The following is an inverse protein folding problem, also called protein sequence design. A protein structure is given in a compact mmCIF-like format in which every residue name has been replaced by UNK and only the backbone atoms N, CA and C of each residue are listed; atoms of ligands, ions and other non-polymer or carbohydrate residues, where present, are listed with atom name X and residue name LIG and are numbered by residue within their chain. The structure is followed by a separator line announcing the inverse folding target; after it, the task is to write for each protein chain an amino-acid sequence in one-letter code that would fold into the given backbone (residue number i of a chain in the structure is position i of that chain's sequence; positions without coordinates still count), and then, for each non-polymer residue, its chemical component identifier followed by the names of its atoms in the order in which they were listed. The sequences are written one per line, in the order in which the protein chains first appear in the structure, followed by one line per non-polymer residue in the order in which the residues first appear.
data_IF_381648709889
#
_entry.id   IF_381648709889
#
_cell.length_a   1.000
_cell.length_b   1.000
_cell.length_c   1.000
_cell.angle_alpha   90.00
_cell.angle_beta   90.00
_cell.angle_gamma   90.00
#
_symmetry.space_group_name_H-M   'P 1'
#
loop_
_entity.id
_entity.type
_entity.pdbx_description
1 polymer ?
#
# COMPACT_ATOMS: atom_id res chain seq x y z
N UNK A 1 -8.52 10.44 -27.01
CA UNK A 1 -7.96 10.42 -25.35
C UNK A 1 -8.52 9.12 -24.76
N UNK A 2 -9.98 9.28 -24.53
CA UNK A 2 -10.82 8.10 -23.65
C UNK A 2 -10.21 6.92 -24.35
N UNK A 3 -10.32 6.41 -25.42
CA UNK A 3 -9.98 5.32 -26.06
C UNK A 3 -8.43 4.59 -25.81
N UNK A 4 -7.27 5.73 -25.76
CA UNK A 4 -6.17 5.68 -25.42
C UNK A 4 -6.14 4.90 -23.76
N UNK A 5 -6.84 5.54 -23.11
CA UNK A 5 -7.07 5.16 -21.87
C UNK A 5 -7.62 4.01 -21.25
N UNK A 6 -8.92 3.76 -22.14
CA UNK A 6 -9.34 2.04 -22.15
C UNK A 6 -8.60 1.45 -22.49
N UNK A 7 -7.52 1.57 -23.46
CA UNK A 7 -6.76 0.31 -24.32
C UNK A 7 -5.73 0.38 -23.35
N UNK A 8 -5.01 1.46 -22.24
CA UNK A 8 -3.95 0.91 -21.47
C UNK A 8 -4.28 0.39 -20.05
N UNK A 9 -5.84 0.56 -19.99
CA UNK A 9 -6.55 -0.33 -19.15
C UNK A 9 -6.36 -2.03 -19.58
N UNK A 10 -7.11 -1.95 -20.93
CA UNK A 10 -6.99 -3.35 -21.37
C UNK A 10 -5.72 -4.56 -21.44
N UNK A 11 -4.81 -3.47 -21.63
CA UNK A 11 -3.39 -3.93 -21.83
C UNK A 11 -2.71 -4.36 -20.74
N UNK A 12 -2.96 -3.53 -19.58
CA UNK A 12 -2.58 -3.67 -18.19
C UNK A 12 -3.20 -4.79 -17.77
N UNK A 13 -4.79 -5.13 -17.53
CA UNK A 13 -5.76 -6.23 -16.93
C UNK A 13 -5.56 -7.47 -17.77
N UNK A 14 -5.02 -7.25 -18.74
CA UNK A 14 -4.96 -8.49 -19.91
C UNK A 14 -3.12 -8.79 -19.66
N UNK A 15 -2.49 -8.19 -18.70
CA UNK A 15 -0.85 -8.53 -18.58
C UNK A 15 -0.08 -8.89 -19.70
N UNK A 16 -0.47 -7.96 -20.90
CA UNK A 16 0.32 -7.65 -22.11
C UNK A 16 1.47 -6.70 -21.61
N UNK A 17 1.26 -5.42 -20.53
CA UNK A 17 2.15 -4.21 -20.77
C UNK A 17 2.13 -4.13 -19.20
N UNK A 18 3.21 -4.07 -18.63
CA UNK A 18 3.24 -4.12 -16.84
C UNK A 18 3.15 -2.19 -16.90
N UNK A 19 2.54 -2.23 -15.64
CA UNK A 19 2.00 -0.54 -15.54
C UNK A 19 3.07 0.25 -15.26
N UNK A 20 4.36 0.18 -15.07
CA UNK A 20 5.89 0.88 -15.20
C UNK A 20 5.92 1.87 -16.42
N UNK A 21 5.42 0.97 -17.42
CA UNK A 21 5.16 1.09 -18.95
C UNK A 21 4.28 1.71 -19.41
N UNK A 22 3.46 1.28 -19.13
CA UNK A 22 2.02 1.79 -19.51
C UNK A 22 1.55 2.65 -19.12
N UNK A 23 1.94 3.40 -18.18
CA UNK A 23 1.40 4.75 -17.74
C UNK A 23 2.41 6.04 -17.70
N UNK A 24 3.51 6.12 -18.15
CA UNK A 24 4.10 7.16 -18.77
C UNK A 24 3.64 7.36 -20.37
N UNK A 25 3.64 5.58 -20.54
CA UNK A 25 3.31 6.23 -22.61
C UNK A 25 1.80 6.43 -22.55
N UNK A 26 1.28 6.19 -22.22
CA UNK A 26 -0.42 7.06 -21.64
C UNK A 26 -0.53 8.70 -22.01
N UNK A 27 0.53 8.83 -20.54
CA UNK A 27 0.59 10.07 -20.08
C UNK A 27 0.65 11.12 -21.72
N UNK A 28 2.16 10.18 -22.44
CA UNK A 28 2.45 11.25 -23.32
C UNK A 28 1.19 10.96 -24.56
N UNK A 29 0.83 9.95 -24.77
CA UNK A 29 0.21 9.75 -25.95
C UNK A 29 -0.92 10.59 -26.39
N UNK A 30 -1.76 10.55 -24.62
CA UNK A 30 -2.94 11.54 -24.18
C UNK A 30 -2.47 12.97 -24.39
N UNK A 31 -1.54 13.39 -24.16
CA UNK A 31 -0.87 14.72 -24.71
C UNK A 31 -0.31 15.13 -26.14
N UNK A 32 -0.01 14.18 -26.66
CA UNK A 32 0.37 14.52 -27.76
C UNK A 32 -0.98 14.30 -28.58
N UNK A 33 -2.04 13.32 -28.44
CA UNK A 33 -3.40 13.28 -29.18
C UNK A 33 -4.53 14.27 -28.93
N UNK A 34 -4.11 15.66 -27.49
CA UNK A 34 -4.61 16.57 -26.98
C UNK A 34 -3.90 17.81 -28.05
N UNK A 35 -2.98 17.71 -28.53
CA UNK A 35 -2.09 18.66 -29.49
C UNK A 35 -1.02 19.50 -28.40
N UNK A 36 -1.00 19.02 -27.35
CA UNK A 36 0.58 19.51 -26.45
C UNK A 36 1.86 19.46 -27.34
N UNK A 37 2.11 20.71 -27.93
CA UNK A 37 3.32 20.84 -28.32
C UNK A 37 4.63 19.99 -27.74
N UNK A 38 4.78 19.45 -28.56
CA UNK A 38 6.47 18.71 -27.71
C UNK A 38 7.78 19.48 -27.04
N UNK A 39 8.29 20.64 -27.79
CA UNK A 39 9.20 21.37 -27.36
C UNK A 39 8.36 23.02 -27.53
N UNK A 40 8.10 23.62 -26.14
CA UNK A 40 8.24 25.36 -26.08
C UNK A 40 9.15 26.26 -25.86
N UNK A 41 9.51 27.00 -26.41
CA UNK A 41 10.18 28.33 -26.32
C UNK A 41 9.93 28.95 -25.38
N UNK A 42 8.69 29.15 -25.29
CA UNK A 42 7.87 30.16 -24.27
C UNK A 42 7.38 29.38 -22.61
N UNK A 43 8.29 29.63 -21.87
CA UNK A 43 8.10 29.18 -20.46
C UNK A 43 6.68 28.86 -19.94
N UNK A 44 5.39 29.90 -20.46
CA UNK A 44 4.39 29.98 -20.00
C UNK A 44 3.37 28.31 -21.06
N UNK A 45 3.79 27.91 -21.81
CA UNK A 45 3.19 27.12 -22.95
C UNK A 45 4.31 25.63 -22.15
N UNK A 46 2.63 24.83 -21.99
CA UNK A 46 2.92 23.71 -21.47
C UNK A 46 3.32 22.74 -22.77
N UNK A 47 4.75 22.33 -22.22
CA UNK A 47 4.85 21.03 -23.62
C UNK A 47 5.07 20.07 -23.12
N UNK A 48 5.19 18.94 -23.69
CA UNK A 48 5.73 17.35 -23.51
C UNK A 48 6.71 17.11 -22.58
N UNK A 49 7.88 17.77 -23.04
CA UNK A 49 9.26 17.91 -23.14
C UNK A 49 9.09 18.06 -20.84
N UNK A 50 8.53 19.33 -21.04
CA UNK A 50 8.79 20.45 -19.65
C UNK A 50 8.06 20.15 -18.93
N UNK A 51 6.85 19.90 -19.24
CA UNK A 51 5.64 19.65 -18.40
C UNK A 51 4.79 18.33 -18.17
N UNK A 52 5.16 17.40 -19.55
CA UNK A 52 4.67 16.31 -18.94
C UNK A 52 5.81 15.17 -18.57
N UNK A 53 6.54 15.00 -19.54
CA UNK A 53 7.92 13.82 -18.71
C UNK A 53 8.49 14.80 -17.56
N UNK A 54 9.21 16.25 -17.86
CA UNK A 54 10.40 16.29 -16.98
C UNK A 54 9.16 16.66 -15.44
N UNK A 55 8.25 17.36 -15.93
CA UNK A 55 7.40 18.27 -14.47
C UNK A 55 6.42 16.79 -13.68
N UNK A 56 6.25 15.65 -15.03
CA UNK A 56 6.00 14.59 -13.80
C UNK A 56 6.25 13.64 -13.69
N UNK A 57 7.95 13.57 -13.61
CA UNK A 57 8.72 12.80 -13.08
C UNK A 57 8.61 13.37 -11.59
N UNK A 58 8.71 14.82 -11.67
CA UNK A 58 9.21 15.42 -10.51
C UNK A 58 7.92 15.16 -9.43
N UNK A 59 6.79 15.03 -10.08
CA UNK A 59 5.29 15.50 -9.17
C UNK A 59 5.56 14.90 -8.03
N UNK A 60 5.79 13.83 -8.04
CA UNK A 60 5.64 12.79 -6.52
C UNK A 60 7.13 12.61 -6.37
N UNK A 61 7.67 13.71 -5.84
CA UNK A 61 8.92 13.63 -5.53
C UNK A 61 9.14 13.25 -4.15
N UNK A 62 7.76 14.11 -3.44
CA UNK A 62 7.64 13.56 -2.12
C UNK A 62 7.38 12.75 -1.83
N UNK A 63 6.72 12.15 -2.37
CA UNK A 63 6.33 10.19 -2.31
C UNK A 63 7.70 9.15 -2.32
N UNK A 64 8.16 9.94 -3.75
CA UNK A 64 9.34 9.22 -3.76
C UNK A 64 10.34 9.44 -2.59
N UNK A 65 10.29 10.02 -1.76
CA UNK A 65 11.30 10.17 -0.89
C UNK A 65 11.01 9.43 0.46
N UNK A 66 9.92 9.65 0.76
CA UNK A 66 9.36 8.84 1.65
C UNK A 66 8.93 7.98 1.96
N UNK A 67 8.62 7.09 0.64
CA UNK A 67 8.59 5.66 0.02
C UNK A 67 10.24 5.07 0.25
N UNK A 68 11.59 5.83 -0.03
CA UNK A 68 12.73 5.17 0.03
C UNK A 68 13.32 4.78 1.96
N UNK A 69 12.90 6.15 2.30
CA UNK A 69 12.89 6.50 3.76
C UNK A 69 12.05 4.86 4.36
N UNK A 70 10.75 4.97 4.03
CA UNK A 70 9.90 3.96 4.58
C UNK A 70 10.78 2.42 4.08
N UNK A 71 11.42 2.29 3.21
CA UNK A 71 12.10 0.88 2.77
C UNK A 71 13.21 0.58 3.73
N UNK A 72 14.17 2.22 3.80
CA UNK A 72 15.53 2.11 4.77
C UNK A 72 14.65 1.54 6.12
N UNK A 73 14.13 1.92 6.69
CA UNK A 73 13.59 2.05 7.93
C UNK A 73 12.83 0.27 7.97
N UNK A 74 12.58 -0.04 7.01
CA UNK A 74 11.75 -1.86 7.14
C UNK A 74 13.03 -2.39 7.21
N UNK A 75 13.84 -2.21 6.81
CA UNK A 75 15.39 -2.94 6.68
C UNK A 75 16.35 -3.09 7.59
N UNK A 76 16.31 -1.09 8.71
CA UNK A 76 16.92 -2.13 9.68
C UNK A 76 15.68 -1.80 10.99
N UNK A 77 14.64 -2.41 10.75
CA UNK A 77 13.33 -3.38 11.57
C UNK A 77 13.53 -4.79 11.08
N UNK A 78 13.92 -5.12 10.22
CA UNK A 78 14.33 -6.68 9.92
C UNK A 78 15.65 -6.86 10.35
N UNK A 79 16.73 -5.92 10.21
CA UNK A 79 17.97 -6.34 10.28
C UNK A 79 18.44 -6.87 12.13
N UNK A 80 17.87 -6.00 12.18
CA UNK A 80 18.02 -5.38 13.97
C UNK A 80 16.94 -7.02 14.75
N UNK A 81 16.12 -7.78 13.94
CA UNK A 81 15.08 -8.45 14.58
C UNK A 81 13.68 -8.04 14.73
N UNK A 82 13.82 -7.18 15.11
CA UNK A 82 12.33 -6.49 15.74
C UNK A 82 11.14 -6.90 15.30
N UNK A 83 11.03 -7.03 13.88
CA UNK A 83 9.69 -8.40 13.74
C UNK A 83 9.82 -9.15 13.84
N UNK A 84 10.68 -10.11 13.71
CA UNK A 84 10.69 -11.61 14.76
C UNK A 84 10.39 -11.42 16.10
N UNK A 85 10.72 -10.85 16.90
CA UNK A 85 10.66 -10.52 17.91
C UNK A 85 9.35 -10.47 18.49
N UNK A 86 8.85 -9.71 17.65
CA UNK A 86 7.55 -8.75 17.86
C UNK A 86 6.21 -10.23 17.62
N UNK A 87 6.56 -11.04 16.64
CA UNK A 87 5.47 -12.15 15.95
C UNK A 87 5.89 -13.38 16.94
N UNK A 88 7.31 -13.71 17.18
CA UNK A 88 7.48 -14.35 18.38
C UNK A 88 6.65 -14.22 19.50
N UNK A 89 7.13 -13.20 19.97
CA UNK A 89 6.96 -12.49 21.54
C UNK A 89 4.91 -12.24 21.42
N UNK A 90 4.16 -12.34 20.26
CA UNK A 90 2.81 -12.53 20.39
C UNK A 90 2.10 -13.79 20.17
N UNK A 91 3.08 -15.05 19.50
CA UNK A 91 3.01 -16.20 19.93
C UNK A 91 2.48 -16.67 21.30
N UNK A 92 4.02 -16.26 21.89
CA UNK A 92 4.13 -16.73 23.16
C UNK A 92 2.83 -16.28 24.31
N UNK A 93 2.51 -14.86 24.34
CA UNK A 93 1.41 -14.34 25.32
C UNK A 93 -0.13 -14.79 24.80
N UNK A 94 -0.32 -15.64 23.54
CA UNK A 94 -1.25 -16.29 22.94
C UNK A 94 -1.92 -17.09 23.49
N UNK A 95 -1.19 -17.85 23.54
CA UNK A 95 -0.71 -19.26 24.03
C UNK A 95 -1.34 -20.57 23.82
N UNK A 96 -2.28 -21.30 24.32
CA UNK A 96 -2.59 -22.61 23.00
C UNK A 96 -4.12 -22.49 22.65
N UNK A 97 -4.59 -21.57 22.44
CA UNK A 97 -6.01 -21.42 21.72
C UNK A 97 -5.61 -20.88 20.18
N UNK A 98 -6.46 -21.30 19.28
CA UNK A 98 -6.12 -21.26 17.92
C UNK A 98 -6.57 -19.42 17.81
N UNK A 99 -8.14 -19.10 18.25
CA UNK A 99 -8.15 -18.01 18.30
C UNK A 99 -7.23 -16.37 18.87
N UNK A 100 -7.13 -17.17 19.86
CA UNK A 100 -5.97 -15.72 20.44
C UNK A 100 -4.67 -16.07 19.31
N UNK A 101 -4.25 -16.73 19.13
CA UNK A 101 -3.14 -17.28 18.26
C UNK A 101 -3.04 -16.23 17.12
N UNK A 102 -4.60 -16.72 16.68
CA UNK A 102 -5.14 -15.62 14.91
C UNK A 102 -5.05 -14.55 15.53
N UNK A 103 -5.66 -13.78 16.56
CA UNK A 103 -5.92 -12.32 17.27
C UNK A 103 -4.38 -11.98 16.98
N UNK A 104 -3.53 -12.44 17.84
CA UNK A 104 -2.08 -12.25 18.68
C UNK A 104 -1.26 -12.06 17.18
N UNK A 105 -1.17 -13.16 16.27
CA UNK A 105 -0.16 -12.76 15.15
C UNK A 105 -0.47 -12.31 14.13
N UNK A 106 -2.23 -11.73 14.12
CA UNK A 106 -2.85 -10.66 13.18
C UNK A 106 -2.51 -9.04 13.62
N UNK A 107 -2.96 -9.06 14.36
CA UNK A 107 -1.81 -7.90 15.50
C UNK A 107 -0.73 -7.61 15.31
N UNK A 108 0.12 -8.23 15.95
CA UNK A 108 1.52 -8.22 15.74
C UNK A 108 1.84 -7.92 13.97
N UNK A 109 1.61 -8.65 13.28
CA UNK A 109 1.34 -8.30 11.65
C UNK A 109 1.05 -7.02 11.18
N UNK A 110 0.10 -6.58 11.83
CA UNK A 110 -0.87 -5.19 11.51
C UNK A 110 0.25 -3.97 12.07
N UNK A 111 1.17 -3.94 13.21
CA UNK A 111 2.24 -3.79 13.95
C UNK A 111 3.46 -3.18 13.41
N UNK A 112 3.62 -4.69 12.72
CA UNK A 112 5.30 -4.68 11.74
C UNK A 112 4.79 -3.72 10.41
N UNK A 113 3.87 -4.13 9.89
CA UNK A 113 3.10 -3.03 8.67
C UNK A 113 3.17 -1.56 8.67
N UNK A 114 2.40 -0.86 9.44
CA UNK A 114 2.51 0.28 9.87
C UNK A 114 3.84 0.76 9.72
N UNK A 115 5.39 0.49 10.12
CA UNK A 115 6.60 0.98 9.22
C UNK A 115 7.00 0.13 7.99
N UNK A 116 6.49 -1.02 7.76
CA UNK A 116 6.93 -1.87 6.57
C UNK A 116 5.97 -1.50 5.33
N UNK A 117 6.83 -1.56 4.47
CA UNK A 117 5.83 -2.21 2.88
C UNK A 117 6.81 -2.97 1.84
N UNK A 118 6.47 -3.25 1.33
CA UNK A 118 6.82 -4.78 0.24
C UNK A 118 6.98 -5.80 -0.01
N UNK A 119 7.62 -6.09 -0.81
CA UNK A 119 7.60 -7.64 -0.79
C UNK A 119 8.69 -8.51 0.20
N UNK A 120 10.02 -7.73 0.11
CA UNK A 120 11.03 -7.97 1.36
C UNK A 120 10.10 -8.69 2.63
N UNK A 121 9.46 -7.40 3.68
CA UNK A 121 8.97 -7.31 4.75
C UNK A 121 7.96 -8.63 4.37
N UNK A 122 6.99 -8.63 3.89
CA UNK A 122 5.94 -9.83 3.71
C UNK A 122 6.44 -10.78 3.72
N UNK A 123 7.38 -11.77 2.92
CA UNK A 123 8.41 -12.70 2.91
C UNK A 123 8.34 -12.94 4.25
N UNK A 124 9.18 -12.26 5.29
CA UNK A 124 10.28 -12.31 6.56
C UNK A 124 8.48 -12.40 7.14
N UNK A 125 7.35 -12.26 7.05
CA UNK A 125 6.45 -11.94 8.58
C UNK A 125 5.53 -13.63 7.91
N UNK A 126 5.46 -13.61 6.57
CA UNK A 126 4.80 -14.71 6.09
C UNK A 126 5.65 -16.44 5.89
N UNK A 127 7.24 -16.26 6.30
CA UNK A 127 7.73 -17.47 6.84
C UNK A 127 8.16 -17.87 8.23
N UNK A 128 7.00 -16.53 9.11
CA UNK A 128 7.36 -17.02 10.24
C UNK A 128 5.44 -17.20 10.93
N UNK A 129 4.66 -16.38 10.36
CA UNK A 129 3.45 -16.21 11.14
C UNK A 129 2.70 -17.68 10.48
N UNK A 130 2.73 -17.65 9.42
CA UNK A 130 2.37 -18.44 8.58
C UNK A 130 2.33 -20.03 9.26
N UNK A 131 3.25 -20.48 9.43
CA UNK A 131 3.80 -21.97 9.67
C UNK A 131 3.08 -21.84 11.50
N UNK A 132 3.28 -20.83 11.96
CA UNK A 132 2.66 -20.50 13.45
C UNK A 132 1.02 -20.60 13.42
N UNK A 133 0.44 -19.89 12.55
CA UNK A 133 -1.28 -19.89 12.18
C UNK A 133 -1.34 -21.72 11.88
N UNK A 134 -0.77 -22.37 10.81
CA UNK A 134 -1.11 -23.66 10.73
C UNK A 134 -0.58 -24.73 11.67
N UNK A 135 0.38 -24.59 12.63
CA UNK A 135 0.86 -25.80 13.69
C UNK A 135 -0.57 -24.87 14.55
N UNK A 136 -1.01 -24.28 14.98
CA UNK A 136 -2.48 -23.91 15.93
C UNK A 136 -3.60 -24.60 15.19
N UNK A 137 -3.31 -25.35 14.22
CA UNK A 137 -4.35 -25.66 13.13
C UNK A 137 -5.36 -25.28 12.81
N UNK A 138 -4.69 -24.08 12.17
CA UNK A 138 -5.80 -23.28 11.46
C UNK A 138 -5.55 -23.33 9.83
N UNK A 139 -6.35 -23.49 9.18
CA UNK A 139 -6.76 -23.66 7.92
C UNK A 139 -5.65 -23.03 6.81
N UNK A 140 -4.57 -23.67 5.59
CA UNK A 140 -3.94 -22.79 5.13
C UNK A 140 -4.91 -20.82 4.69
N UNK A 141 -5.60 -21.36 3.66
CA UNK A 141 -6.54 -20.04 3.38
C UNK A 141 -6.80 -18.85 4.41
N UNK A 142 -7.20 -19.90 5.72
CA UNK A 142 -7.47 -18.80 6.77
C UNK A 142 -6.53 -18.12 7.47
N UNK A 143 -5.26 -18.95 7.54
CA UNK A 143 -4.02 -18.67 7.66
C UNK A 143 -3.33 -17.05 7.03
N UNK A 144 -3.37 -17.57 5.62
CA UNK A 144 -2.76 -16.55 4.64
C UNK A 144 -3.76 -15.08 4.91
N UNK A 145 -5.45 -15.31 4.51
CA UNK A 145 -5.67 -14.03 4.60
C UNK A 145 -5.71 -13.76 6.11
N UNK A 146 -5.61 -13.91 7.30
CA UNK A 146 -5.39 -13.46 8.37
C UNK A 146 -3.93 -12.50 8.18
N UNK A 147 -2.67 -13.24 7.72
CA UNK A 147 -1.84 -12.17 7.40
C UNK A 147 -2.19 -11.06 6.50
N UNK A 148 -2.50 -11.28 5.37
CA UNK A 148 -3.30 -9.97 4.66
C UNK A 148 -4.36 -9.07 5.89
N UNK A 149 -5.32 -9.42 6.39
CA UNK A 149 -5.86 -8.44 6.87
C UNK A 149 -4.96 -7.83 8.33
N UNK A 150 -4.03 -8.13 8.93
CA UNK A 150 -3.09 -7.45 9.54
C UNK A 150 -2.29 -6.65 8.61
N UNK A 151 -1.62 -7.17 7.88
CA UNK A 151 -1.15 -6.42 6.97
C UNK A 151 -1.57 -5.12 6.18
N UNK A 152 -2.88 -5.19 5.58
CA UNK A 152 -3.67 -4.14 5.84
C UNK A 152 -4.14 -3.00 6.92
N UNK A 153 -4.33 -3.65 8.04
CA UNK A 153 -4.18 -2.76 8.97
C UNK A 153 -3.29 -1.91 9.27
N UNK A 154 -1.99 -2.11 9.25
CA UNK A 154 -0.92 -2.04 9.21
C UNK A 154 -0.96 -1.11 8.54
N UNK A 155 -0.94 -1.15 7.06
CA UNK A 155 -0.59 -0.06 5.96
C UNK A 155 -1.41 1.03 6.08
N UNK A 156 -2.93 0.82 6.52
CA UNK A 156 -3.31 2.07 6.96
C UNK A 156 -3.08 2.90 7.94
N UNK A 157 -2.04 2.86 8.53
CA UNK A 157 -1.22 3.61 9.33
C UNK A 157 -0.13 3.43 9.26
N UNK A 158 0.32 2.93 7.77
CA UNK A 158 1.49 3.51 6.89
C UNK A 158 1.97 4.90 6.99
N UNK A 159 2.76 5.67 7.60
CA UNK A 159 3.44 7.23 6.79
C UNK A 159 3.78 7.07 5.70
N UNK A 160 4.25 6.09 5.04
CA UNK A 160 4.89 5.97 3.89
C UNK A 160 3.51 5.99 2.91
N UNK A 161 2.52 5.75 3.14
CA UNK A 161 1.34 5.18 2.11
C UNK A 161 0.25 6.35 2.09
N UNK A 162 0.57 7.26 2.99
CA UNK A 162 0.06 9.18 3.20
C UNK A 162 0.35 10.08 2.22
N UNK A 163 1.72 10.02 1.48
CA UNK A 163 1.98 10.94 0.98
C UNK A 163 1.49 11.17 -0.54
N UNK A 164 1.42 9.44 -1.13
CA UNK A 164 0.67 9.71 -2.43
C UNK A 164 -0.72 10.04 -2.73
N UNK A 165 -1.60 10.21 -1.49
CA UNK A 165 -2.59 10.51 -1.70
C UNK A 165 -2.57 12.39 -1.81
N UNK A 166 -1.68 12.88 -0.94
CA UNK A 166 -1.02 14.11 -0.41
C UNK A 166 -0.66 14.78 -1.80
N UNK A 167 -0.03 14.40 -3.04
CA UNK A 167 1.21 14.88 -4.09
C UNK A 167 -0.19 14.17 -4.97
N UNK A 168 -0.78 13.22 -5.01
CA UNK A 168 -1.66 13.04 -6.06
C UNK A 168 -3.42 13.70 -6.09
N UNK A 169 -3.55 13.58 -5.41
CA UNK A 169 -4.82 14.10 -4.77
C UNK A 169 -5.43 15.45 -3.73
N UNK A 170 -4.41 15.61 -3.31
CA UNK A 170 -4.20 16.99 -2.74
C UNK A 170 -5.19 16.88 -1.65
N UNK A 171 -5.03 15.87 -0.88
CA UNK A 171 -5.63 15.47 0.28
C UNK A 171 -5.08 16.13 1.46
N UNK A 172 -5.88 16.94 2.42
CA UNK A 172 -5.49 17.18 3.73
C UNK A 172 -4.59 15.79 4.63
N UNK A 173 -3.51 16.25 5.23
CA UNK A 173 -3.19 15.22 5.95
C UNK A 173 -3.73 14.69 7.27
N UNK A 174 -4.76 15.66 7.80
CA UNK A 174 -5.63 15.75 9.11
C UNK A 174 -6.92 15.10 7.98
N UNK A 175 -7.49 14.90 7.09
CA UNK A 175 -8.16 14.18 6.08
C UNK A 175 -7.66 12.43 6.47
N UNK A 176 -6.58 12.37 6.21
CA UNK A 176 -6.12 11.25 5.96
C UNK A 176 -5.51 10.54 6.78
N UNK A 177 -5.51 11.21 7.93
CA UNK A 177 -5.14 10.93 9.77
C UNK A 177 -6.73 10.01 10.22
N UNK A 178 -7.54 10.97 9.89
CA UNK A 178 -9.04 10.73 10.82
C UNK A 178 -9.76 9.93 9.75
N UNK A 179 -9.54 9.22 8.41
CA UNK A 179 -10.12 8.32 7.80
C UNK A 179 -9.19 7.32 8.31
N UNK A 180 -8.09 7.10 8.39
CA UNK A 180 -7.12 6.03 8.96
C UNK A 180 -7.45 5.08 9.83
N UNK A 181 -8.45 6.36 11.20
CA UNK A 181 -8.41 6.07 12.20
C UNK A 181 -9.98 5.04 12.35
N UNK A 182 -10.79 5.86 11.56
CA UNK A 182 -12.02 5.48 11.17
C UNK A 182 -12.48 3.87 10.12
N UNK A 183 -11.33 3.74 8.68
CA UNK A 183 -11.20 2.56 8.61
C UNK A 183 -10.31 2.03 8.96
N UNK A 184 -9.44 1.89 10.24
CA UNK A 184 -8.72 1.10 10.96
C UNK A 184 -9.93 0.44 11.85
N UNK A 185 -10.55 0.85 12.47
CA UNK A 185 -11.75 0.61 13.60
C UNK A 185 -12.39 -0.57 12.26
N UNK A 186 -13.02 -0.14 11.39
CA UNK A 186 -13.48 -0.53 10.84
C UNK A 186 -12.90 -2.17 10.18
N UNK A 187 -11.81 -2.08 9.48
CA UNK A 187 -10.75 -3.37 9.32
C UNK A 187 -10.83 -4.18 10.56
N UNK A 188 -10.53 -3.58 11.52
CA UNK A 188 -10.28 -4.34 13.25
C UNK A 188 -11.49 -5.33 13.00
N UNK A 189 -12.68 -4.60 13.26
CA UNK A 189 -13.59 -5.31 13.47
C UNK A 189 -14.68 -6.53 12.33
N UNK A 190 -13.97 -6.14 11.13
CA UNK A 190 -14.18 -6.83 10.19
C UNK A 190 -13.12 -8.00 10.63
N UNK A 191 -11.64 -8.00 10.67
CA UNK A 191 -11.00 -8.81 10.71
C UNK A 191 -11.45 -9.67 12.07
N UNK A 192 -12.06 -9.22 13.36
CA UNK A 192 -11.90 -10.07 14.13
C UNK A 192 -13.21 -10.71 14.32
N UNK A 193 -14.30 -10.09 13.71
CA UNK A 193 -15.80 -11.10 13.00
C UNK A 193 -15.18 -12.24 11.86
N UNK A 194 -14.03 -11.94 10.64
CA UNK A 194 -13.69 -13.22 10.09
C UNK A 194 -12.90 -14.14 10.97
N UNK A 195 -12.06 -13.81 11.74
CA UNK A 195 -11.72 -14.67 12.73
C UNK A 195 -12.69 -15.69 13.88
N UNK A 196 -13.25 -15.29 14.31
CA UNK A 196 -14.73 -15.41 14.98
C UNK A 196 -15.31 -17.06 14.02
N UNK A 197 -15.69 -16.79 13.12
CA UNK A 197 -16.40 -17.23 12.27
C UNK A 197 -15.16 -18.86 11.46
N UNK A 198 -14.38 -18.37 10.75
CA UNK A 198 -13.51 -19.31 10.49
C UNK A 198 -12.72 -19.79 11.03
N UNK A 199 -12.10 -19.25 11.89
CA UNK A 199 -10.78 -20.06 13.01
C UNK A 199 -11.83 -21.31 13.84
N UNK A 200 -12.85 -20.60 14.07
CA UNK A 200 -13.72 -21.98 15.24
C UNK A 200 -14.37 -22.97 14.27
N UNK A 201 -14.86 -23.22 12.66
CA UNK A 201 -14.90 -23.97 12.08
C UNK A 201 -14.00 -24.75 11.43
N UNK A 202 -13.35 -24.54 11.53
CA UNK A 202 -12.47 -25.14 11.02
C UNK A 202 -10.91 -25.53 10.92
N UNK A 203 -10.91 -25.51 12.32
CA UNK A 203 -9.88 -25.90 12.99
C UNK A 203 -9.57 -27.73 12.71
N UNK A 204 -7.92 -27.90 11.89
CA UNK A 204 -7.58 -29.17 11.88
C UNK A 204 -6.82 -29.17 12.65
N UNK A 205 -6.47 -30.52 14.04
CA UNK A 205 -6.00 -31.08 14.77
C UNK A 205 -4.79 -31.42 14.38
N UNK A 206 -3.63 -30.79 13.48
CA UNK A 206 -2.69 -31.24 12.90
C UNK A 206 -1.35 -30.79 13.84
N UNK A 207 -0.76 -31.72 14.63
CA UNK A 207 0.29 -31.88 15.74
C UNK A 207 1.68 -31.82 14.52
N UNK A 208 1.98 -30.44 13.83
CA UNK A 208 3.22 -29.96 13.76
C UNK A 208 4.36 -29.70 14.82
N UNK A 209 5.29 -30.32 15.19
CA UNK A 209 6.07 -30.14 16.00
C UNK A 209 6.60 -28.83 15.36
N UNK A 210 6.83 -27.61 15.28
CA UNK A 210 7.76 -26.42 15.00
C UNK A 210 9.10 -26.85 15.69
N UNK A 211 10.28 -27.45 14.68
CA UNK A 211 11.76 -26.80 15.01
C UNK A 211 11.26 -25.01 14.93
N UNK A 212 11.84 -24.93 16.69
CA UNK A 212 12.19 -23.60 17.21
C UNK A 212 13.50 -23.36 16.37
N UNK A 213 13.64 -22.60 15.49
CA UNK A 213 14.85 -22.20 14.91
C UNK A 213 15.45 -21.45 16.17
N UNK A 214 16.78 -21.78 16.18
CA UNK A 214 17.36 -21.38 17.42
C UNK A 214 18.43 -20.30 17.50
N UNK A 215 18.30 -19.64 16.75
CA UNK A 215 19.38 -18.03 16.87
C UNK A 215 17.72 -16.92 16.47
N UNK A 216 17.32 -16.81 17.85
CA UNK A 216 16.56 -15.54 18.12
C UNK A 216 17.65 -14.40 18.54
N UNK A 217 18.36 -13.38 18.38
CA UNK A 217 18.70 -12.26 18.43
C UNK A 217 17.42 -11.68 19.67
N UNK A 218 18.65 -11.35 21.10
CA UNK A 218 17.88 -10.77 21.97
C UNK A 218 17.34 -9.27 21.52
N UNK A 219 16.36 -9.31 21.34
CA UNK A 219 16.13 -7.80 21.03
C UNK A 219 15.05 -6.76 22.35
N UNK A 220 15.72 -5.88 22.83
CA UNK A 220 15.38 -5.16 24.00
C UNK A 220 13.63 -4.58 23.58
N UNK A 221 13.09 -5.01 24.71
CA UNK A 221 11.80 -4.85 24.39
C UNK A 221 10.81 -3.41 24.23
N UNK A 222 11.32 -1.99 24.80
CA UNK A 222 11.69 -0.78 23.55
C UNK A 222 11.82 -0.58 22.48
N UNK A 223 12.51 -1.61 21.83
CA UNK A 223 13.09 -1.55 20.26
C UNK A 223 11.56 -2.69 19.05
N UNK A 224 10.66 -3.33 20.40
CA UNK A 224 9.18 -3.75 19.96
C UNK A 224 8.65 -2.80 19.42
N UNK A 225 8.70 -1.30 20.31
CA UNK A 225 8.06 -0.47 19.76
C UNK A 225 8.21 0.38 18.93
N UNK A 226 9.53 0.24 18.26
CA UNK A 226 9.84 1.36 17.14
C UNK A 226 9.00 1.46 16.10
N UNK A 227 8.43 0.28 15.32
CA UNK A 227 7.36 0.72 14.13
C UNK A 227 6.26 1.28 14.70
N UNK A 228 5.82 1.89 15.72
CA UNK A 228 5.18 3.19 16.30
C UNK A 228 5.73 3.83 16.07
N UNK A 229 6.48 4.55 16.14
CA UNK A 229 7.47 5.66 16.26
C UNK A 229 7.12 6.77 15.11
N UNK A 230 7.35 6.62 13.78
CA UNK A 230 7.08 7.53 12.79
C UNK A 230 5.05 7.59 12.76
N UNK A 231 4.22 6.83 13.36
CA UNK A 231 3.15 7.24 13.77
C UNK A 231 2.97 8.48 14.47
N UNK A 232 3.65 8.00 15.97
CA UNK A 232 3.48 9.02 16.87
C UNK A 232 3.80 9.83 16.22
N UNK A 233 4.90 10.12 15.43
CA UNK A 233 5.75 11.45 14.92
C UNK A 233 4.55 12.66 14.46
N UNK A 234 3.90 11.60 14.02
CA UNK A 234 3.07 12.15 12.67
C UNK A 234 1.90 12.74 13.33
N UNK A 235 1.34 11.63 13.90
CA UNK A 235 -0.34 12.21 14.97
C UNK A 235 -0.28 13.10 16.01
N UNK A 236 1.04 13.20 16.94
CA UNK A 236 0.87 13.62 17.97
C UNK A 236 2.08 14.67 17.82
N UNK A 237 3.25 14.72 17.25
CA UNK A 237 3.74 15.90 17.20
C UNK A 237 3.38 16.72 15.90
N UNK A 238 3.00 15.94 14.70
CA UNK A 238 2.33 16.77 13.54
C UNK A 238 3.77 16.78 12.74
N UNK A 239 4.58 16.38 12.71
CA UNK A 239 6.02 16.27 11.96
C UNK A 239 5.45 15.60 10.56
N UNK A 240 6.21 16.33 9.63
CA UNK A 240 6.04 15.74 8.29
C UNK A 240 6.54 13.95 8.08
N UNK A 241 6.23 13.49 7.10
CA UNK A 241 6.49 12.12 7.23
C UNK A 241 7.91 11.42 7.01
N UNK A 242 8.76 12.63 6.23
CA UNK A 242 10.00 12.67 5.97
C UNK A 242 10.64 12.63 6.86
N UNK A 243 10.73 13.66 8.04
CA UNK A 243 11.46 14.06 9.32
C UNK A 243 11.04 12.64 10.37
N UNK A 244 10.06 12.53 10.00
CA UNK A 244 9.64 11.55 11.53
C UNK A 244 10.22 9.64 10.70
N UNK A 245 10.27 9.32 9.26
CA UNK A 245 11.38 8.60 9.30
C UNK A 245 12.85 8.40 9.50
N UNK A 246 13.51 9.81 8.93
CA UNK A 246 14.68 9.43 9.52
C UNK A 246 14.68 9.60 10.71
N UNK A 247 14.02 10.06 11.82
CA UNK A 247 14.25 9.93 12.78
C UNK A 247 14.12 8.32 13.84
N UNK A 248 13.02 8.11 12.83
CA UNK A 248 12.88 6.87 13.45
C UNK A 248 13.93 5.72 13.26
N UNK A 249 14.36 5.96 11.76
CA UNK A 249 15.97 5.10 11.43
C UNK A 249 16.61 5.28 12.12
N UNK A 250 17.24 6.11 12.34
CA UNK A 250 18.70 6.57 13.56
C UNK A 250 18.29 6.64 14.98
N UNK A 251 16.78 6.81 15.84
CA UNK A 251 16.36 6.36 16.69
C UNK A 251 16.56 4.69 17.36
N UNK A 252 16.28 4.11 15.69
CA UNK A 252 16.08 2.59 16.30
C UNK A 252 17.56 1.98 16.00
N UNK A 253 18.07 2.18 14.78
CA UNK A 253 19.27 1.99 14.74
C UNK A 253 20.49 2.13 16.17
N UNK A 254 20.31 3.01 17.03
CA UNK A 254 20.86 3.53 18.16
C UNK A 254 20.12 3.10 19.45
N UNK A 255 19.16 3.14 19.34
CA UNK A 255 18.64 2.06 20.37
C UNK A 255 19.08 0.54 20.92
N UNK A 256 18.58 -0.59 19.13
CA UNK A 256 19.38 -1.69 19.21
C UNK A 256 20.35 -2.43 19.18
N UNK A 257 21.37 -1.41 18.68
CA UNK A 257 22.75 -1.79 18.50
C UNK A 257 23.69 -0.11 18.64
N UNK A 258 23.85 0.28 19.54
CA UNK A 258 24.58 1.29 19.24
C UNK A 258 26.74 0.96 18.29
N UNK A 259 26.68 0.00 18.61
CA UNK A 259 28.26 -0.18 18.22
C UNK A 259 28.37 -0.74 16.81
N UNK A 260 26.97 -1.01 16.36
CA UNK A 260 27.28 -1.37 14.64
C UNK A 260 25.64 -0.31 13.72
N UNK A 261 25.90 0.64 14.18
CA UNK A 261 24.61 1.29 14.18
C UNK A 261 25.12 1.64 12.73
N UNK A 262 26.01 2.23 12.20
CA UNK A 262 26.74 3.23 11.17
C UNK A 262 26.68 1.87 10.03
N UNK A 263 27.24 0.71 10.44
CA UNK A 263 27.15 -0.32 9.68
C UNK A 263 25.71 -0.77 8.90
N UNK A 264 24.31 -0.87 9.85
CA UNK A 264 23.22 -1.44 9.87
C UNK A 264 22.85 -0.48 8.35
N UNK A 265 22.89 1.01 9.03
CA UNK A 265 22.52 2.22 8.25
C UNK A 265 22.97 2.46 6.88
N UNK A 266 24.27 1.87 7.12
CA UNK A 266 24.95 2.29 5.60
C UNK A 266 24.07 1.12 4.37
N UNK A 267 23.80 -0.28 5.05
CA UNK A 267 24.01 -1.48 4.56
C UNK A 267 22.61 -1.38 4.11
N UNK A 268 20.94 -0.76 4.94
CA UNK A 268 20.00 -0.64 4.98
C UNK A 268 19.34 0.58 4.04
N UNK A 269 20.16 1.47 3.83
CA UNK A 269 20.32 2.31 2.78
C UNK A 269 20.39 1.64 1.15
N UNK A 270 21.10 0.94 0.79
CA UNK A 270 21.36 0.36 -0.24
C UNK A 270 20.56 -0.54 -0.89
N UNK A 271 19.89 -1.27 0.40
CA UNK A 271 19.22 -2.44 -0.14
C UNK A 271 17.36 -1.92 0.01
N UNK A 272 17.81 -1.43 1.15
CA UNK A 272 15.89 -0.39 1.27
C UNK A 272 15.55 0.38 -0.15
N UNK A 273 16.81 1.12 -0.81
CA UNK A 273 16.73 1.59 -2.08
C UNK A 273 16.28 0.42 -3.15
N UNK A 274 17.30 -1.09 -3.01
CA UNK A 274 16.67 -2.01 -4.17
C UNK A 274 15.94 -2.21 -3.29
N UNK A 275 14.78 -2.59 -2.88
CA UNK A 275 13.44 -3.23 -2.38
C UNK A 275 12.38 -1.90 -3.72
N UNK A 276 12.78 -1.14 -3.54
CA UNK A 276 11.94 -0.02 -3.72
C UNK A 276 11.85 0.95 -5.14
N UNK A 277 12.90 -0.08 -5.94
CA UNK A 277 13.59 0.91 -7.03
C UNK A 277 11.98 0.41 -8.42
N UNK A 278 11.33 -0.68 -8.10
CA UNK A 278 10.26 -0.79 -9.13
C UNK A 278 9.30 0.35 -8.81
N UNK A 279 9.13 0.52 -7.74
CA UNK A 279 7.83 1.49 -6.87
C UNK A 279 8.23 2.97 -7.43
N UNK A 280 9.81 3.14 -7.02
CA UNK A 280 10.23 4.66 -7.91
C UNK A 280 9.58 4.88 -9.54
N UNK A 281 10.03 3.44 -10.07
CA UNK A 281 9.68 3.86 -11.91
C UNK A 281 8.37 3.87 -11.70
N UNK A 282 7.26 3.34 -10.98
CA UNK A 282 5.60 3.33 -11.09
C UNK A 282 5.68 4.57 -10.98
N UNK A 283 6.25 5.31 -9.55
CA UNK A 283 5.35 6.61 -9.22
C UNK A 283 6.04 7.75 -10.33
N UNK A 284 6.85 7.43 -11.06
CA UNK A 284 7.52 8.44 -12.37
C UNK A 284 6.56 8.22 -13.24
N UNK A 285 6.33 7.12 -13.50
CA UNK A 285 4.91 6.68 -14.60
C UNK A 285 3.49 7.25 -14.11
N UNK A 286 3.31 7.33 -12.97
CA UNK A 286 2.31 7.41 -12.53
C UNK A 286 2.16 9.63 -12.66
N UNK A 287 3.69 10.30 -12.61
CA UNK A 287 3.42 11.20 -12.37
C UNK A 287 3.59 11.75 -13.77
N UNK A 288 4.17 11.21 -14.43
CA UNK A 288 3.92 11.93 -16.15
C UNK A 288 2.49 11.45 -16.69
N UNK A 289 1.74 9.93 -16.33
CA UNK A 289 0.36 10.33 -16.69
C UNK A 289 -0.33 11.73 -16.18
N UNK A 290 -0.08 11.73 -14.57
CA UNK A 290 -1.20 12.56 -13.92
C UNK A 290 -0.91 14.40 -14.78
N UNK A 291 -0.21 14.32 -15.14
CA UNK A 291 0.82 15.68 -16.08
C UNK A 291 -0.04 15.42 -17.58
N UNK A 292 0.18 14.45 -18.18
CA UNK A 292 -0.40 14.23 -19.53
C UNK A 292 -1.86 14.72 -19.14
N UNK A 293 -2.74 13.75 -18.48
CA UNK A 293 -3.70 14.67 -18.56
C UNK A 293 -4.32 15.69 -17.84
N UNK A 294 -3.59 16.35 -16.76
CA UNK A 294 -3.77 17.56 -16.16
C UNK A 294 -3.36 18.52 -17.44
N UNK A 295 -2.67 18.56 -18.50
CA UNK A 295 -2.07 19.30 -19.40
C UNK A 295 -3.41 20.38 -19.64
N UNK A 296 -3.46 22.22 -20.09
CA UNK A 296 -4.64 22.22 -20.35
C UNK A 296 -5.09 21.89 -21.17
N UNK A 297 -4.65 21.33 -22.36
CA UNK A 297 -5.58 21.27 -23.80
C UNK A 297 -5.69 19.85 -23.87
N UNK A 298 -5.11 18.91 -22.29
CA UNK A 298 -5.79 17.64 -22.50
C UNK A 298 -7.62 17.80 -21.63
N UNK A 299 -7.44 18.72 -20.49
CA UNK A 299 -8.34 18.77 -19.47
C UNK A 299 -9.41 19.74 -19.98
N UNK A 300 -9.18 20.39 -20.96
CA UNK A 300 -10.71 21.35 -21.77
C UNK A 300 -11.54 20.08 -23.01
N UNK A 301 -10.49 18.91 -23.11
CA UNK A 301 -10.99 18.31 -24.34
C UNK A 301 -11.95 17.15 -23.33
N UNK A 302 -11.56 16.80 -22.15
CA UNK A 302 -12.04 15.99 -21.32
C UNK A 302 -13.21 16.29 -20.59
N UNK A 303 -13.22 18.04 -19.85
CA UNK A 303 -14.24 18.42 -18.80
C UNK A 303 -15.69 18.04 -19.38
N UNK A 304 -16.19 17.87 -21.08
CA UNK A 304 -17.31 17.98 -21.22
C UNK A 304 -17.49 16.45 -21.09
N UNK A 305 -16.88 15.84 -21.09
CA UNK A 305 -17.37 14.16 -21.40
C UNK A 305 -17.48 13.69 -19.76
N UNK A 306 -16.53 13.92 -18.81
CA UNK A 306 -16.85 13.81 -17.50
C UNK A 306 -17.55 14.48 -16.54
N UNK A 307 -17.93 15.83 -17.26
CA UNK A 307 -18.99 16.07 -16.65
C UNK A 307 -20.91 15.78 -16.80
N UNK A 308 -20.79 14.91 -17.37
CA UNK A 308 -21.60 13.98 -17.63
C UNK A 308 -21.97 13.12 -17.04
N UNK A 309 -20.83 11.82 -17.04
CA UNK A 309 -20.40 10.60 -16.28
C UNK A 309 -20.04 10.43 -14.88
N UNK A 310 -19.77 11.94 -13.85
CA UNK A 310 -19.72 11.90 -12.82
C UNK A 310 -21.71 12.22 -11.82
N UNK A 311 -20.96 11.38 -11.13
CA UNK A 311 -22.76 11.56 -10.16
C UNK A 311 -22.36 12.97 -9.46
N UNK A 312 -23.42 13.83 -9.41
CA UNK A 312 -23.51 15.15 -8.41
C UNK A 312 -24.36 14.61 -6.87
N UNK A 313 -24.90 13.65 -7.23
CA UNK A 313 -25.21 13.01 -5.98
C UNK A 313 -24.72 12.36 -4.63
N UNK A 314 -24.26 13.06 -3.88
CA UNK A 314 -23.23 12.23 -2.85
C UNK A 314 -23.84 10.21 -2.38
N UNK A 315 -25.22 10.40 -2.33
CA UNK A 315 -25.41 8.84 -2.38
C UNK A 315 -25.02 7.98 -3.51
N UNK A 316 -25.40 8.40 -4.15
CA UNK A 316 -25.22 8.05 -5.63
C UNK A 316 -23.50 7.65 -5.93
N UNK A 317 -22.59 8.83 -5.59
CA UNK A 317 -21.09 8.32 -5.88
C UNK A 317 -20.89 7.23 -4.56
N UNK A 318 -21.02 7.15 -3.32
CA UNK A 318 -21.16 6.12 -2.88
C UNK A 318 -21.54 4.87 -3.21
N UNK A 319 -22.64 4.42 -3.94
CA UNK A 319 -23.39 3.59 -4.34
C UNK A 319 -22.47 3.20 -5.22
N UNK A 320 -22.24 3.77 -6.54
CA UNK A 320 -21.02 3.30 -7.71
C UNK A 320 -19.31 2.99 -7.19
N UNK A 321 -19.06 3.87 -6.20
CA UNK A 321 -17.76 3.33 -5.78
C UNK A 321 -17.87 1.92 -5.07
N UNK A 322 -18.82 1.67 -4.33
CA UNK A 322 -19.41 0.48 -3.52
C UNK A 322 -18.99 -0.71 -4.35
N UNK A 323 -20.20 -0.80 -5.31
CA UNK A 323 -20.17 -1.62 -6.61
C UNK A 323 -19.50 -1.72 -7.48
N UNK A 324 -18.34 -0.46 -8.21
CA UNK A 324 -17.20 -0.82 -8.50
C UNK A 324 -16.08 -1.12 -7.97
N UNK A 325 -16.29 -1.10 -6.53
CA UNK A 325 -14.88 -1.68 -5.56
C UNK A 325 -14.35 -2.91 -6.25
N UNK A 326 -14.65 -3.71 -7.01
CA UNK A 326 -13.94 -4.97 -7.39
C UNK A 326 -13.13 -4.51 -8.44
N UNK A 327 -13.20 -3.52 -9.30
CA UNK A 327 -12.49 -2.75 -10.14
C UNK A 327 -10.93 -1.97 -9.51
N UNK A 328 -11.17 -2.60 -8.50
CA UNK A 328 -9.31 -2.28 -8.02
C UNK A 328 -8.76 -3.30 -7.95
N UNK A 329 -9.29 -4.57 -8.47
CA UNK A 329 -8.73 -5.50 -8.78
C UNK A 329 -7.94 -5.87 -9.47
N UNK A 330 -6.96 -6.78 -9.66
CA UNK A 330 -5.66 -6.64 -11.33
C UNK A 330 -5.22 -5.22 -11.78
N UNK A 331 -5.07 -4.72 -11.12
CA UNK A 331 -4.19 -3.31 -10.77
C UNK A 331 -5.71 -2.59 -11.86
N UNK A 332 -6.55 -2.70 -11.59
CA UNK A 332 -7.88 -2.11 -12.45
C UNK A 332 -8.24 -0.61 -12.35
N UNK A 333 -8.74 0.24 -12.94
CA UNK A 333 -8.88 1.55 -12.71
C UNK A 333 -9.40 2.21 -11.31
N UNK A 334 -9.59 1.57 -10.65
CA UNK A 334 -9.74 1.98 -8.92
C UNK A 334 -8.57 1.99 -7.94
N UNK A 335 -7.44 0.83 -8.46
CA UNK A 335 -5.99 1.02 -8.06
C UNK A 335 -5.54 2.40 -8.11
N UNK A 336 -5.03 2.65 -6.75
CA UNK A 336 -4.54 4.44 -6.95
C UNK A 336 -2.58 3.70 -7.31
N UNK A 337 -1.78 3.01 -7.51
CA UNK A 337 -1.06 2.63 -7.94
C UNK A 337 -0.63 2.08 -9.14
N UNK A 338 -2.12 2.34 -9.70
CA UNK A 338 -2.34 1.82 -11.10
C UNK A 338 -2.81 2.88 -11.75
N UNK A 339 -4.27 2.73 -12.30
CA UNK A 339 -5.23 3.78 -13.25
C UNK A 339 -5.87 4.84 -12.56
N UNK A 340 -5.96 4.38 -10.81
CA UNK A 340 -6.75 5.40 -10.08
C UNK A 340 -6.94 6.63 -9.81
N UNK A 341 -5.08 6.49 -10.48
CA UNK A 341 -4.19 7.95 -10.01
C UNK A 341 -4.78 9.51 -10.99
N UNK A 342 -5.00 8.67 -12.53
CA UNK A 342 -5.10 9.26 -13.48
C UNK A 342 -6.48 9.59 -13.24
N UNK A 343 -7.48 8.30 -13.03
CA UNK A 343 -8.74 8.53 -12.76
C UNK A 343 -9.16 9.49 -11.52
N UNK A 344 -8.66 9.88 -10.64
CA UNK A 344 -8.81 11.15 -9.83
C UNK A 344 -8.54 12.03 -10.43
N UNK A 345 -7.55 12.11 -11.29
CA UNK A 345 -7.06 13.97 -11.68
C UNK A 345 -8.43 13.92 -12.41
N UNK A 346 -8.56 13.13 -13.42
CA UNK A 346 -9.66 13.13 -14.12
C UNK A 346 -11.10 13.78 -13.38
N UNK A 347 -11.17 12.76 -12.28
CA UNK A 347 -12.69 13.39 -11.79
C UNK A 347 -12.17 14.88 -10.53
N UNK A 348 -11.22 15.41 -10.23
CA UNK A 348 -10.77 16.26 -9.67
C UNK A 348 -10.81 17.82 -10.86
N UNK A 349 -10.25 17.45 -12.07
CA UNK A 349 -10.47 18.64 -12.94
C UNK A 349 -11.70 18.81 -13.41
N UNK A 350 -12.20 17.26 -13.63
CA UNK A 350 -14.10 18.08 -13.57
C UNK A 350 -14.81 19.18 -12.37
N UNK A 351 -14.22 19.45 -10.84
CA UNK A 351 -14.50 20.19 -10.47
C UNK A 351 -15.76 19.87 -9.74
N UNK A 352 -16.53 18.72 -9.62
CA UNK A 352 -18.02 18.41 -9.34
C UNK A 352 -17.33 17.54 -7.92
N UNK A 353 -16.01 17.18 -7.72
CA UNK A 353 -16.06 16.19 -6.47
C UNK A 353 -14.62 16.88 -5.34
N UNK A 354 -14.90 16.73 -4.74
CA UNK A 354 -13.76 17.40 -3.60
C UNK A 354 -12.94 16.15 -3.50
N UNK A 355 -11.42 16.94 -3.37
CA UNK A 355 -10.46 16.15 -2.93
C UNK A 355 -10.24 14.99 -2.06
N UNK A 356 -10.84 15.27 -0.63
CA UNK A 356 -11.46 14.66 0.10
C UNK A 356 -11.96 13.08 -0.53
N UNK A 357 -13.56 13.43 -0.70
CA UNK A 357 -14.50 12.60 -1.46
C UNK A 357 -13.67 11.50 -2.77
N UNK A 358 -13.08 12.30 -3.77
CA UNK A 358 -11.92 11.29 -4.64
C UNK A 358 -11.14 10.50 -3.54
N UNK A 359 -10.45 11.21 -2.58
CA UNK A 359 -9.17 9.82 -1.82
C UNK A 359 -9.54 9.26 -1.03
N UNK A 360 -11.03 9.15 -0.32
CA UNK A 360 -11.43 8.54 0.71
C UNK A 360 -12.66 7.22 -0.20
N UNK A 361 -12.44 7.40 -1.47
CA UNK A 361 -13.19 6.62 -2.10
C UNK A 361 -11.94 5.42 -2.92
N UNK A 362 -11.10 6.16 -3.36
CA UNK A 362 -9.81 5.30 -3.82
C UNK A 362 -9.07 4.42 -2.59
N UNK A 363 -8.86 5.45 -1.26
CA UNK A 363 -8.33 4.66 -0.47
C UNK A 363 -9.38 3.67 0.20
N UNK A 364 -10.61 3.78 0.26
CA UNK A 364 -11.71 2.60 0.35
C UNK A 364 -11.35 1.62 -0.47
N UNK A 365 -11.42 1.42 -1.44
CA UNK A 365 -11.14 0.80 -2.63
C UNK A 365 -9.73 -0.19 -1.88
N UNK A 366 -8.96 0.58 -2.15
CA UNK A 366 -7.48 -0.14 -2.17
C UNK A 366 -7.48 -1.11 -0.83
N UNK A 367 -8.46 -1.04 0.17
CA UNK A 367 -8.67 -2.19 1.17
C UNK A 367 -8.79 -3.51 -0.22
N UNK A 368 -9.51 -3.47 -0.37
CA UNK A 368 -10.04 -4.85 -1.59
C UNK A 368 -8.95 -4.97 -2.27
N UNK A 369 -8.34 -4.37 -2.64
CA UNK A 369 -6.79 -4.24 -3.55
C UNK A 369 -5.89 -4.90 -2.54
N UNK A 370 -5.64 -4.53 -1.45
CA UNK A 370 -4.76 -5.36 -0.15
C UNK A 370 -4.69 -6.48 0.11
N UNK A 371 -6.10 -6.95 0.47
CA UNK A 371 -6.29 -7.90 0.61
C UNK A 371 -6.83 -9.59 -0.23
N UNK A 372 -7.84 -8.78 -0.94
CA UNK A 372 -8.12 -9.78 -1.96
C UNK A 372 -8.01 -9.85 -3.29
N UNK A 373 -6.61 -8.90 -4.17
CA UNK A 373 -6.18 -9.23 -5.25
C UNK A 373 -4.88 -9.89 -5.39
N UNK A 374 -5.60 -10.85 -6.31
CA UNK A 374 -4.71 -11.98 -7.07
C UNK A 374 -3.57 -11.84 -7.95
N UNK A 375 -3.59 -10.61 -8.13
CA UNK A 375 -1.91 -10.15 -8.72
C UNK A 375 -1.48 -8.94 -7.90
N UNK A 376 -1.86 -8.57 -7.04
CA UNK A 376 -0.61 -8.12 -5.83
C UNK A 376 0.55 -8.79 -5.12
N UNK A 377 1.56 -8.64 -5.14
CA UNK A 377 2.74 -9.45 -5.19
C UNK A 377 2.90 -9.83 -3.48
N UNK A 378 2.19 -9.43 -2.35
CA UNK A 378 2.11 -9.33 -1.11
C UNK A 378 0.91 -10.93 -1.03
N UNK A 379 -0.13 -10.90 -1.90
CA UNK A 379 -1.10 -11.41 -2.16
C UNK A 379 -0.31 -13.04 -2.69
N UNK A 380 0.20 -13.15 -3.82
CA UNK A 380 0.99 -13.93 -4.29
C UNK A 380 2.00 -14.56 -3.29
N UNK A 381 2.49 -13.92 -2.41
CA UNK A 381 3.90 -14.40 -1.83
C UNK A 381 3.17 -14.99 -0.68
N UNK A 382 2.40 -14.45 0.09
CA UNK A 382 1.66 -15.27 1.39
C UNK A 382 0.87 -16.41 0.46
N UNK A 383 -0.21 -16.66 -0.56
CA UNK A 383 -0.54 -17.89 -0.98
C UNK A 383 0.56 -18.81 -1.30
N UNK A 384 1.54 -18.58 -1.69
CA UNK A 384 2.62 -19.39 -1.93
C UNK A 384 3.23 -20.05 -0.24
N UNK A 385 3.52 -19.30 0.44
CA UNK A 385 3.98 -19.80 2.03
C UNK A 385 2.85 -20.51 2.99
N UNK A 386 1.47 -20.20 2.56
CA UNK A 386 0.18 -20.70 3.01
C UNK A 386 0.19 -22.14 1.81
N UNK A 387 0.76 -22.43 0.40
CA UNK A 387 0.49 -23.51 0.00
C UNK A 387 -1.14 -23.73 -0.54
N UNK A 388 -1.51 -22.29 -0.78
CA UNK A 388 -2.57 -22.26 -1.54
C UNK A 388 -2.79 -21.43 -3.00
N UNK A 389 -4.23 -21.50 -3.56
CA UNK A 389 -4.39 -20.95 -4.62
C UNK A 389 -4.66 -19.17 -4.46
N UNK A 390 -4.10 -18.16 -5.09
CA UNK A 390 -4.15 -16.84 -4.49
C UNK A 390 -5.89 -16.47 -4.92
N UNK A 391 -6.66 -16.89 -6.04
CA UNK A 391 -7.74 -17.17 -6.32
C UNK A 391 -8.81 -17.79 -4.94
N UNK A 392 -8.10 -18.36 -4.72
CA UNK A 392 -9.28 -19.31 -3.04
C UNK A 392 -9.15 -18.22 -2.28
N UNK A 393 -8.22 -17.37 -1.70
CA UNK A 393 -7.48 -16.56 -0.90
C UNK A 393 -8.75 -15.21 -1.31
N UNK A 394 -8.99 -14.69 -2.47
CA UNK A 394 -9.92 -13.89 -3.31
C UNK A 394 -10.92 -14.07 -2.83
N UNK A 395 -11.83 -15.64 -3.08
CA UNK A 395 -12.96 -15.58 -2.75
C UNK A 395 -13.38 -15.63 -1.10
N UNK A 396 -12.36 -16.18 0.02
CA UNK A 396 -12.35 -15.96 1.11
C UNK A 396 -12.75 -14.82 1.99
N UNK A 397 -11.96 -13.67 0.97
CA UNK A 397 -11.78 -12.41 1.84
C UNK A 397 -12.73 -11.20 0.82
N UNK A 398 -12.83 -11.49 -0.49
CA UNK A 398 -13.92 -10.37 -0.67
C UNK A 398 -15.24 -10.09 -0.47
N UNK A 399 -16.13 -10.76 0.41
CA UNK A 399 -17.03 -10.73 1.24
C UNK A 399 -16.97 -9.59 2.34
N UNK A 400 -15.91 -9.75 2.59
CA UNK A 400 -15.29 -8.83 3.78
C UNK A 400 -14.37 -7.67 3.57
N UNK A 401 -14.12 -7.35 2.38
CA UNK A 401 -13.35 -5.90 2.00
C UNK A 401 -14.10 -5.48 1.17
#
# INVERSE_FOLDING_TARGET
ILAIFLAGVALMMTKKMPAILALPCMGILIAVVAGVPFISSDAETQSITSYVIAGGASRLASTIIVTVFGAIFAKVIQKEGISDAIIRKAAELAGDKPVMIALALTAATALIFTAMSGAGPVIMVAQIAIPLLLSAGIEPIVAASLVLFGLNIGLLFNVSQYQIYVDTIGMDMEVIKTSSIVMGLICVVVTVAYILINVNKKTVRSTWAMNAGTNSKKVNPVAMLMPLLPIVLVFFFKWNAETSLVVAIIVTALITNPSSSIQVLSSSMVEGIKDVAGVIGLMIGIGILLNGVAAQKTSALMQPIISVILPSNPIMYIVIFTVLSPLALYRGPLNMYGLGSGLANIFLTAGKLSAPAVGMALRSTSVVQCVSDPTNTQNVIVADYAKVDVNDILKSTLPYT
#
